data_IF_816081703574
#
_entry.id   IF_816081703574
#
_cell.length_a   1.000
_cell.length_b   1.000
_cell.length_c   1.000
_cell.angle_alpha   90.00
_cell.angle_beta   90.00
_cell.angle_gamma   90.00
#
_symmetry.space_group_name_H-M   'P 1'
#
loop_
_entity.id
_entity.type
_entity.pdbx_description
1 polymer ?
#
# COMPACT_ATOMS: atom_id res chain seq x y z
N UNK A 1 16.33 67.69 -22.75
CA UNK A 1 15.68 66.89 -22.08
C UNK A 1 15.16 66.13 -22.84
N UNK A 2 15.08 64.51 -22.12
CA UNK A 2 14.77 63.01 -23.04
C UNK A 2 13.48 62.69 -22.03
N UNK A 3 12.30 62.38 -22.80
CA UNK A 3 10.75 62.15 -22.01
C UNK A 3 10.72 60.96 -21.22
N UNK A 4 10.72 60.39 -20.55
CA UNK A 4 10.66 58.95 -20.16
C UNK A 4 9.42 58.14 -20.39
N UNK A 5 9.79 57.10 -21.31
CA UNK A 5 9.34 55.70 -21.55
C UNK A 5 7.83 55.55 -20.53
N UNK A 6 6.05 55.40 -20.58
CA UNK A 6 5.67 54.66 -19.61
C UNK A 6 5.63 53.05 -19.20
N UNK A 7 5.69 53.14 -17.91
CA UNK A 7 5.84 51.65 -17.45
C UNK A 7 4.90 50.81 -17.85
N UNK A 8 5.06 49.46 -18.19
CA UNK A 8 4.48 48.26 -19.03
C UNK A 8 3.45 47.92 -18.10
N UNK A 9 2.57 47.25 -18.33
CA UNK A 9 1.44 46.49 -18.17
C UNK A 9 2.11 45.41 -17.11
N UNK A 10 1.52 44.78 -16.06
CA UNK A 10 1.92 43.92 -15.08
C UNK A 10 1.46 42.56 -16.00
N UNK A 11 1.94 41.43 -15.83
CA UNK A 11 1.82 40.19 -16.63
C UNK A 11 0.64 39.90 -15.82
N UNK A 12 -0.46 39.44 -16.25
CA UNK A 12 -1.30 38.43 -15.15
C UNK A 12 -0.55 37.03 -15.41
N UNK A 13 -0.73 36.96 -13.71
CA UNK A 13 -0.36 35.50 -13.27
C UNK A 13 -1.18 34.50 -13.95
N UNK A 14 -0.54 33.64 -14.23
CA UNK A 14 -1.01 32.26 -14.55
C UNK A 14 -2.32 31.56 -13.48
N UNK A 15 -3.64 31.33 -14.36
CA UNK A 15 -4.30 30.86 -13.68
C UNK A 15 -3.97 29.48 -12.86
N UNK A 16 -4.41 29.07 -11.63
CA UNK A 16 -4.06 28.01 -10.72
C UNK A 16 -5.19 26.92 -11.41
N UNK A 17 -4.09 25.76 -11.86
CA UNK A 17 -4.92 24.37 -12.47
C UNK A 17 -5.94 24.17 -11.86
N UNK A 18 -7.13 23.61 -12.63
CA UNK A 18 -8.01 23.38 -11.97
C UNK A 18 -7.53 22.20 -10.80
N UNK A 19 -8.44 21.86 -9.63
CA UNK A 19 -7.87 21.30 -8.79
C UNK A 19 -8.64 19.39 -9.68
N UNK A 20 -8.00 18.63 -8.92
CA UNK A 20 -8.70 17.27 -9.09
C UNK A 20 -9.81 17.03 -9.14
N UNK A 21 -10.96 16.81 -9.84
CA UNK A 21 -12.24 16.68 -10.58
C UNK A 21 -12.82 15.14 -9.63
N UNK A 22 -13.60 15.39 -8.87
CA UNK A 22 -13.82 14.36 -8.10
C UNK A 22 -14.16 12.86 -9.18
N UNK A 23 -13.06 11.87 -9.29
CA UNK A 23 -12.73 11.06 -10.38
C UNK A 23 -14.18 10.38 -10.30
N UNK A 24 -14.81 10.32 -11.86
CA UNK A 24 -16.42 9.49 -11.25
C UNK A 24 -15.86 7.92 -11.01
N UNK A 25 -16.66 7.34 -10.03
CA UNK A 25 -16.45 6.12 -9.74
C UNK A 25 -16.15 5.25 -10.56
N UNK A 26 -15.10 4.07 -10.70
CA UNK A 26 -15.01 2.79 -11.97
C UNK A 26 -16.16 2.51 -12.03
N UNK A 27 -16.38 2.84 -13.14
CA UNK A 27 -17.73 1.47 -13.00
C UNK A 27 -17.07 -0.08 -13.59
N UNK A 28 -17.40 -0.28 -12.21
CA UNK A 28 -17.44 -1.99 -12.45
C UNK A 28 -18.29 -2.40 -12.73
N UNK A 29 -17.44 -3.13 -14.31
CA UNK A 29 -18.27 -4.04 -14.89
C UNK A 29 -17.85 -5.89 -14.36
N UNK A 30 -18.74 -6.46 -14.37
CA UNK A 30 -18.35 -8.01 -13.87
C UNK A 30 -19.66 -8.70 -15.17
N UNK A 31 -18.61 -9.26 -15.67
CA UNK A 31 -19.08 -10.47 -17.20
C UNK A 31 -18.96 -11.75 -16.74
N UNK A 32 -19.82 -12.58 -16.58
CA UNK A 32 -20.03 -13.85 -15.46
C UNK A 32 -19.32 -15.00 -16.77
N UNK A 33 -18.55 -15.52 -16.25
CA UNK A 33 -17.84 -16.71 -17.56
C UNK A 33 -17.70 -17.97 -17.01
N UNK A 34 -17.40 -18.96 -17.96
CA UNK A 34 -17.18 -20.41 -17.92
C UNK A 34 -15.73 -20.54 -16.95
N UNK A 35 -15.10 -21.38 -15.95
CA UNK A 35 -14.15 -22.20 -15.90
C UNK A 35 -13.27 -22.59 -17.32
N UNK A 36 -13.98 -22.68 -18.22
CA UNK A 36 -13.14 -23.39 -19.14
C UNK A 36 -12.69 -22.34 -20.29
N UNK A 37 -13.29 -21.03 -20.09
CA UNK A 37 -12.94 -19.88 -20.73
C UNK A 37 -11.51 -19.09 -19.96
N UNK A 38 -11.25 -19.87 -18.84
CA UNK A 38 -10.29 -19.14 -18.11
C UNK A 38 -8.83 -20.11 -18.66
N UNK A 39 -7.79 -18.89 -19.43
CA UNK A 39 -6.57 -19.34 -20.06
C UNK A 39 -5.84 -20.19 -18.53
N UNK A 40 -5.68 -21.61 -18.90
CA UNK A 40 -4.91 -22.24 -17.92
C UNK A 40 -5.64 -22.96 -16.43
N UNK A 41 -6.68 -22.85 -16.87
CA UNK A 41 -7.54 -23.13 -15.65
C UNK A 41 -7.50 -25.04 -15.69
N UNK A 42 -7.71 -25.37 -16.76
CA UNK A 42 -7.62 -27.01 -16.94
C UNK A 42 -6.33 -27.72 -16.46
N UNK A 43 -5.44 -26.77 -16.72
CA UNK A 43 -4.12 -27.38 -16.31
C UNK A 43 -3.12 -27.21 -15.19
N UNK A 44 -3.62 -25.59 -14.58
CA UNK A 44 -2.96 -25.35 -13.32
C UNK A 44 -3.26 -25.97 -12.09
N UNK A 45 -2.83 -25.95 -11.06
CA UNK A 45 -3.38 -26.79 -9.74
C UNK A 45 -3.81 -25.47 -9.04
N UNK A 46 -5.35 -25.98 -8.70
CA UNK A 46 -5.40 -24.85 -7.74
C UNK A 46 -5.67 -25.04 -6.06
N UNK A 47 -4.76 -26.11 -5.60
CA UNK A 47 -4.55 -26.11 -4.20
C UNK A 47 -3.91 -25.32 -3.69
N UNK A 48 -3.01 -24.19 -4.06
CA UNK A 48 -2.58 -23.36 -3.77
C UNK A 48 -2.88 -22.14 -3.44
N UNK A 49 -4.18 -21.84 -4.54
CA UNK A 49 -5.41 -21.55 -4.20
C UNK A 49 -6.48 -21.21 -2.87
N UNK A 50 -6.74 -22.54 -3.22
CA UNK A 50 -7.64 -23.47 -2.29
C UNK A 50 -7.03 -23.33 -0.17
N UNK A 51 -5.65 -23.08 -0.50
CA UNK A 51 -4.85 -22.75 0.39
C UNK A 51 -4.88 -21.61 1.19
N UNK A 52 -4.69 -20.70 0.26
CA UNK A 52 -5.10 -18.80 0.65
C UNK A 52 -6.68 -19.02 1.00
N UNK A 53 -7.53 -19.07 0.58
CA UNK A 53 -8.82 -19.28 0.50
C UNK A 53 -9.12 -19.64 2.17
N UNK A 54 -8.71 -20.19 2.06
CA UNK A 54 -9.18 -21.02 3.65
C UNK A 54 -8.03 -20.50 4.49
N UNK A 55 -7.05 -19.63 4.29
CA UNK A 55 -6.63 -18.64 5.19
C UNK A 55 -7.47 -17.50 5.21
N UNK A 56 -7.92 -17.09 4.60
CA UNK A 56 -8.98 -15.88 4.10
C UNK A 56 -10.16 -15.90 4.75
N UNK A 57 -10.44 -17.41 5.16
CA UNK A 57 -11.81 -18.16 5.81
C UNK A 57 -11.60 -18.02 7.08
N UNK A 58 -10.42 -18.44 7.94
CA UNK A 58 -10.12 -18.31 9.25
C UNK A 58 -10.25 -16.68 9.67
N UNK A 59 -9.71 -15.59 8.67
CA UNK A 59 -10.04 -14.07 9.19
C UNK A 59 -11.69 -13.97 8.94
N UNK A 60 -12.21 -14.21 7.95
CA UNK A 60 -13.49 -14.50 7.79
C UNK A 60 -14.39 -14.33 9.19
N UNK A 61 -14.36 -15.80 9.68
CA UNK A 61 -14.65 -16.59 11.10
C UNK A 61 -14.63 -15.42 12.28
N UNK A 62 -13.93 -14.46 12.35
CA UNK A 62 -13.52 -13.61 13.25
C UNK A 62 -14.04 -11.89 13.02
N UNK A 63 -15.06 -11.68 11.62
CA UNK A 63 -15.70 -11.17 11.91
C UNK A 63 -16.98 -10.98 11.97
N UNK A 64 -17.54 -10.22 12.55
CA UNK A 64 -19.19 -10.17 12.79
C UNK A 64 -20.09 -10.30 11.38
N UNK A 65 -20.90 -11.12 11.17
CA UNK A 65 -21.77 -11.30 10.41
C UNK A 65 -21.88 -10.30 9.36
N UNK A 66 -22.46 -9.21 9.60
CA UNK A 66 -22.73 -7.98 8.64
C UNK A 66 -21.52 -6.98 8.57
N UNK A 67 -20.76 -7.41 8.93
CA UNK A 67 -18.84 -7.02 7.95
C UNK A 67 -19.06 -6.89 7.03
N UNK A 68 -19.13 -6.23 6.16
CA UNK A 68 -19.04 -5.79 4.57
C UNK A 68 -17.48 -6.42 4.15
N UNK A 69 -18.05 -6.41 3.03
CA UNK A 69 -16.55 -7.08 2.18
C UNK A 69 -16.52 -6.86 1.07
N UNK A 70 -15.38 -5.92 0.32
CA UNK A 70 -14.89 -5.94 -1.22
C UNK A 70 -14.82 -4.87 -1.17
N UNK A 71 -15.07 -3.49 -0.18
CA UNK A 71 -14.82 -2.32 0.13
C UNK A 71 -15.65 -1.39 -0.71
N UNK A 72 -16.43 -1.52 -1.92
CA UNK A 72 -17.70 -1.09 -3.15
C UNK A 72 -18.51 -1.93 -3.07
N UNK A 73 -18.67 -2.65 -2.14
CA UNK A 73 -19.70 -4.25 -1.90
C UNK A 73 -20.18 -4.74 -2.47
N UNK A 74 -19.32 -5.16 -3.58
CA UNK A 74 -19.01 -6.40 -4.59
C UNK A 74 -19.26 -7.70 -3.75
N UNK A 75 -19.01 -8.29 -2.61
CA UNK A 75 -18.34 -9.19 -2.32
C UNK A 75 -19.56 -9.40 -0.91
N UNK A 76 -20.43 -8.90 -1.13
CA UNK A 76 -21.49 -9.00 0.17
C UNK A 76 -21.00 -8.63 1.61
N UNK A 77 -21.47 -9.42 2.05
CA UNK A 77 -21.16 -9.90 3.96
C UNK A 77 -21.05 -10.59 4.97
N UNK A 78 -19.67 -10.94 5.37
CA UNK A 78 -19.23 -12.22 6.16
C UNK A 78 -19.93 -13.74 6.42
N UNK A 79 -20.98 -13.38 7.04
CA UNK A 79 -22.15 -14.14 6.50
C UNK A 79 -22.19 -15.44 5.95
N UNK A 80 -22.64 -14.37 4.63
CA UNK A 80 -22.65 -15.32 3.15
C UNK A 80 -21.51 -16.14 2.49
N UNK A 81 -20.14 -15.72 3.18
CA UNK A 81 -19.21 -16.60 3.10
C UNK A 81 -18.70 -18.05 4.02
N UNK A 82 -19.60 -18.14 5.11
CA UNK A 82 -19.72 -19.13 6.08
C UNK A 82 -19.66 -20.62 5.32
N UNK A 83 -20.76 -20.44 4.65
CA UNK A 83 -20.95 -21.98 3.72
C UNK A 83 -20.31 -22.56 2.93
N UNK A 84 -19.56 -21.51 2.18
CA UNK A 84 -18.72 -21.67 1.64
C UNK A 84 -16.94 -22.13 2.18
N UNK A 85 -16.84 -21.70 3.04
CA UNK A 85 -15.43 -21.65 3.96
C UNK A 85 -16.10 -23.17 4.54
N UNK A 86 -17.09 -23.32 4.88
CA UNK A 86 -17.39 -24.97 5.19
C UNK A 86 -16.93 -25.99 4.21
N UNK A 87 -17.60 -25.83 3.34
CA UNK A 87 -17.25 -26.30 2.10
C UNK A 87 -15.88 -26.64 2.11
N UNK A 88 -14.81 -26.05 1.70
CA UNK A 88 -13.81 -26.05 1.73
C UNK A 88 -12.59 -26.49 2.40
N UNK A 89 -13.06 -25.99 4.13
CA UNK A 89 -12.36 -27.23 4.76
C UNK A 89 -12.52 -28.79 4.91
N UNK A 90 -13.64 -29.61 4.13
CA UNK A 90 -14.09 -30.63 3.54
C UNK A 90 -13.48 -30.93 2.41
N UNK A 91 -12.70 -30.34 1.87
CA UNK A 91 -11.70 -30.23 0.06
C UNK A 91 -10.50 -31.10 0.74
N UNK A 92 -10.29 -32.47 0.30
CA UNK A 92 -9.00 -33.51 0.41
C UNK A 92 -7.78 -32.39 -0.53
N UNK A 93 -7.03 -32.93 0.32
CA UNK A 93 -5.68 -32.30 -0.35
C UNK A 93 -4.97 -32.96 -0.97
N UNK A 94 -6.08 -34.31 -1.58
CA UNK A 94 -5.07 -35.25 -2.23
C UNK A 94 -5.26 -35.21 -4.13
N UNK A 95 -3.98 -34.67 -4.54
CA UNK A 95 -4.02 -34.22 -5.70
C UNK A 95 -4.65 -32.83 -6.15
N UNK A 96 -5.32 -31.94 -7.56
CA UNK A 96 -5.20 -31.31 -7.71
C UNK A 96 -6.97 -30.94 -8.22
N UNK A 97 -7.40 -32.24 -8.07
CA UNK A 97 -9.00 -32.49 -8.84
C UNK A 97 -9.81 -32.03 -7.57
N UNK A 98 -10.20 -32.39 -6.22
CA UNK A 98 -10.53 -31.85 -5.25
C UNK A 98 -11.01 -30.54 -5.19
N UNK A 99 -9.77 -29.90 -4.95
CA UNK A 99 -9.28 -28.25 -4.97
C UNK A 99 -10.58 -27.59 -5.99
N UNK A 100 -10.17 -28.54 -7.40
CA UNK A 100 -10.85 -27.96 -8.78
C UNK A 100 -12.28 -28.03 -8.73
N UNK A 101 -12.58 -29.36 -8.58
CA UNK A 101 -14.49 -29.87 -8.43
C UNK A 101 -14.63 -28.26 -7.14
N UNK A 102 -14.18 -28.19 -6.10
CA UNK A 102 -14.56 -27.27 -5.15
C UNK A 102 -14.76 -25.58 -5.63
N UNK A 103 -13.84 -24.89 -6.70
CA UNK A 103 -14.27 -24.38 -7.53
C UNK A 103 -14.82 -23.92 -8.49
N UNK A 104 -15.08 -25.34 -9.14
CA UNK A 104 -16.07 -25.24 -10.00
C UNK A 104 -17.71 -25.25 -9.59
N UNK A 105 -17.75 -26.11 -8.44
CA UNK A 105 -19.11 -25.83 -7.91
C UNK A 105 -19.60 -24.34 -7.02
N UNK A 106 -18.50 -24.10 -6.66
CA UNK A 106 -18.81 -23.31 -5.69
C UNK A 106 -18.41 -21.51 -5.70
N UNK A 107 -18.44 -21.51 -7.51
CA UNK A 107 -17.97 -19.95 -7.53
C UNK A 107 -18.21 -20.14 -8.90
N UNK A 108 -18.61 -18.84 -9.25
CA UNK A 108 -18.73 -18.53 -10.91
C UNK A 108 -17.71 -17.52 -11.23
N UNK A 109 -16.71 -17.81 -12.47
CA UNK A 109 -16.14 -16.80 -12.49
C UNK A 109 -16.48 -15.73 -13.01
N UNK A 110 -15.65 -14.70 -13.11
CA UNK A 110 -16.19 -13.07 -13.59
C UNK A 110 -15.11 -12.42 -14.55
N UNK A 111 -15.53 -11.82 -15.75
CA UNK A 111 -13.94 -11.28 -16.32
C UNK A 111 -14.52 -9.25 -15.67
N UNK A 112 -13.30 -9.35 -14.31
CA UNK A 112 -13.48 -7.86 -14.59
C UNK A 112 -13.09 -6.61 -14.90
N UNK A 113 -13.95 -5.94 -15.70
CA UNK A 113 -13.24 -4.75 -16.64
C UNK A 113 -14.21 -3.03 -16.35
N UNK A 114 -13.56 -1.94 -16.98
CA UNK A 114 -13.83 -0.84 -16.82
C UNK A 114 -13.89 0.12 -18.39
N UNK A 115 -14.46 0.99 -18.63
CA UNK A 115 -14.84 1.99 -19.76
C UNK A 115 -13.07 1.26 -20.56
N UNK A 116 -12.13 1.54 -19.76
CA UNK A 116 -10.93 1.86 -20.17
C UNK A 116 -10.48 0.47 -21.56
N UNK A 117 -10.74 -0.71 -20.41
CA UNK A 117 -9.78 -2.05 -20.93
C UNK A 117 -8.65 -2.23 -21.07
N UNK A 118 -7.96 -1.76 -20.19
CA UNK A 118 -6.54 -1.66 -19.76
C UNK A 118 -6.44 -2.40 -18.54
N UNK A 119 -5.52 -3.32 -18.02
CA UNK A 119 -5.38 -3.46 -16.70
C UNK A 119 -4.02 -3.40 -16.33
N UNK A 120 -3.96 -2.56 -15.17
CA UNK A 120 -2.30 -3.02 -14.51
C UNK A 120 -2.05 -4.14 -13.97
N UNK A 121 -1.13 -4.98 -13.80
CA UNK A 121 -0.30 -5.48 -13.36
C UNK A 121 0.83 -5.26 -12.82
N UNK A 122 0.62 -4.99 -11.24
CA UNK A 122 2.25 -5.03 -10.43
C UNK A 122 2.68 -5.95 -9.53
N UNK A 123 3.71 -6.33 -9.56
CA UNK A 123 3.78 -7.02 -8.17
C UNK A 123 4.62 -6.52 -6.45
N UNK A 124 4.39 -6.86 -5.69
CA UNK A 124 5.03 -6.27 -4.58
C UNK A 124 6.00 -7.30 -3.42
N UNK A 125 6.36 -7.46 -2.44
CA UNK A 125 7.09 -8.21 -2.35
C UNK A 125 7.55 -8.24 -0.33
N UNK A 126 7.89 -9.25 0.00
CA UNK A 126 8.50 -8.84 1.78
C UNK A 126 9.86 -8.94 1.49
N UNK A 127 10.39 -7.43 1.56
CA UNK A 127 12.01 -7.57 1.35
C UNK A 127 12.92 -7.65 3.16
N UNK A 128 13.64 -8.54 2.34
CA UNK A 128 14.45 -9.37 3.50
C UNK A 128 15.67 -8.48 4.01
N UNK A 129 15.90 -7.72 5.39
CA UNK A 129 16.95 -6.84 5.98
C UNK A 129 17.95 -7.50 6.67
N UNK A 130 18.78 -6.81 6.86
CA UNK A 130 19.57 -7.52 8.75
C UNK A 130 19.46 -6.09 9.35
N UNK A 131 19.31 -6.44 11.30
CA UNK A 131 19.44 -5.48 11.32
C UNK A 131 19.62 -5.98 12.96
N UNK A 132 19.20 -4.85 13.79
CA UNK A 132 19.94 -5.01 15.27
C UNK A 132 18.86 -4.66 15.97
N UNK A 133 18.50 -5.53 17.35
CA UNK A 133 17.96 -4.49 18.43
C UNK A 133 18.61 -3.23 19.06
N UNK A 134 19.54 -3.12 18.94
CA UNK A 134 20.45 -2.01 19.29
C UNK A 134 21.22 -1.25 18.28
N UNK A 135 21.67 -0.05 18.21
CA UNK A 135 22.47 0.99 17.51
C UNK A 135 24.17 0.54 17.58
N UNK A 136 24.53 -0.16 16.92
CA UNK A 136 25.73 -0.32 16.52
C UNK A 136 26.22 -0.41 15.34
N UNK A 137 27.76 -0.27 14.94
CA UNK A 137 28.26 -0.82 13.77
C UNK A 137 27.55 -0.29 12.40
N UNK A 138 27.16 -1.13 11.70
CA UNK A 138 26.35 -1.06 10.36
C UNK A 138 25.19 -0.28 10.71
N UNK A 139 24.64 -0.97 11.34
CA UNK A 139 22.71 -0.91 12.44
C UNK A 139 22.67 0.47 13.17
N UNK A 140 22.56 1.31 11.82
CA UNK A 140 22.46 2.95 12.11
C UNK A 140 21.44 3.74 11.72
N UNK A 141 20.48 2.80 10.54
CA UNK A 141 18.83 3.61 10.21
C UNK A 141 18.23 2.74 11.32
N UNK A 142 17.08 3.72 12.14
CA UNK A 142 16.24 3.11 12.89
C UNK A 142 14.63 2.78 12.16
N UNK A 143 14.27 1.79 12.83
CA UNK A 143 12.88 1.72 12.27
C UNK A 143 12.34 2.02 13.69
N UNK A 144 10.98 2.70 13.26
CA UNK A 144 10.47 3.40 14.54
C UNK A 144 9.07 2.41 14.84
N UNK A 145 8.81 2.23 16.25
CA UNK A 145 7.41 2.04 16.42
C UNK A 145 6.26 3.19 16.45
N UNK A 146 4.70 2.46 16.54
CA UNK A 146 4.57 4.32 16.37
C UNK A 146 4.62 5.34 17.69
N UNK A 147 4.48 6.07 17.44
CA UNK A 147 5.09 7.63 18.73
C UNK A 147 3.06 7.26 19.29
N UNK A 148 3.69 7.36 20.59
CA UNK A 148 2.26 7.57 21.39
C UNK A 148 1.49 9.02 21.07
N UNK A 149 2.46 10.03 20.88
CA UNK A 149 1.32 11.47 20.00
C UNK A 149 0.89 11.21 18.68
N UNK A 150 1.28 10.03 17.73
CA UNK A 150 0.34 10.12 16.74
C UNK A 150 -0.85 10.01 16.86
N UNK A 151 -1.88 10.97 15.91
CA UNK A 151 -3.18 10.51 16.42
C UNK A 151 -3.87 10.40 14.33
N UNK A 152 -4.39 9.21 14.62
CA UNK A 152 -5.57 9.30 13.39
C UNK A 152 -6.89 9.51 13.33
N UNK A 153 -7.36 10.41 12.80
CA UNK A 153 -8.55 11.06 12.82
C UNK A 153 -9.34 10.54 12.05
N UNK A 154 -10.57 9.92 12.60
CA UNK A 154 -11.63 9.92 11.29
C UNK A 154 -12.56 10.75 11.46
N UNK A 155 -12.52 11.85 10.38
CA UNK A 155 -13.00 12.89 10.35
C UNK A 155 -15.03 12.83 10.00
N UNK A 156 -15.30 11.72 9.53
CA UNK A 156 -16.78 11.10 9.61
C UNK A 156 -17.13 11.18 11.28
N UNK A 157 -16.56 11.04 12.43
CA UNK A 157 -17.20 11.35 13.74
C UNK A 157 -17.54 12.71 13.92
N UNK A 158 -16.79 13.68 13.36
CA UNK A 158 -17.12 15.00 13.50
C UNK A 158 -18.33 15.22 12.33
N UNK A 159 -18.56 14.28 11.13
CA UNK A 159 -19.22 15.37 10.20
C UNK A 159 -19.36 13.85 9.37
N UNK A 160 -20.84 13.70 8.66
CA UNK A 160 -21.24 12.90 7.71
C UNK A 160 -20.74 13.24 6.43
N UNK A 161 -20.51 14.43 5.98
CA UNK A 161 -19.96 14.94 4.86
C UNK A 161 -18.94 14.62 4.91
N UNK A 162 -18.01 13.64 6.08
CA UNK A 162 -16.36 13.42 5.53
C UNK A 162 -16.25 11.86 6.24
N UNK A 163 -17.41 11.37 6.18
CA UNK A 163 -16.98 9.57 6.03
C UNK A 163 -16.45 8.92 4.92
N UNK A 164 -15.30 8.54 6.08
CA UNK A 164 -14.48 7.71 4.83
C UNK A 164 -12.89 8.92 4.65
N UNK A 165 -13.04 10.23 5.27
CA UNK A 165 -11.76 10.93 5.34
C UNK A 165 -11.54 10.76 6.34
N UNK A 166 -9.95 11.20 6.73
CA UNK A 166 -9.46 11.03 7.50
C UNK A 166 -8.08 11.47 7.59
N UNK A 167 -7.38 12.18 8.75
CA UNK A 167 -6.16 13.15 8.93
C UNK A 167 -5.38 12.67 9.52
N UNK A 168 -4.13 12.38 9.58
CA UNK A 168 -3.14 12.29 10.92
C UNK A 168 -2.02 13.43 11.42
N UNK A 169 -2.04 13.59 12.20
CA UNK A 169 -1.46 14.68 13.11
C UNK A 169 -0.98 14.46 14.86
N UNK A 170 -0.29 15.41 15.73
CA UNK A 170 -0.39 15.26 17.00
C UNK A 170 -0.85 16.58 17.31
N UNK A 171 -1.36 15.91 18.94
CA UNK A 171 -2.00 17.58 19.59
C UNK A 171 -0.67 18.43 20.21
N UNK A 172 -0.31 19.36 20.03
CA UNK A 172 0.39 20.49 20.52
C UNK A 172 -0.09 21.86 20.79
N UNK A 173 0.16 22.46 22.09
CA UNK A 173 -0.66 23.56 22.66
C UNK A 173 -2.19 23.71 22.46
N UNK A 174 -2.72 22.51 22.63
CA UNK A 174 -4.42 22.21 22.53
C UNK A 174 -4.69 22.39 20.70
N UNK A 175 -3.57 21.99 20.13
CA UNK A 175 -4.64 22.16 18.46
C UNK A 175 -3.86 20.92 17.83
N UNK A 176 -4.45 20.53 16.91
CA UNK A 176 -4.10 19.09 16.26
C UNK A 176 -3.36 19.58 15.25
N UNK A 177 -2.37 19.65 14.97
CA UNK A 177 -1.41 19.69 13.62
C UNK A 177 -0.87 18.61 12.77
N UNK A 178 -0.23 18.87 11.82
CA UNK A 178 0.17 17.74 10.71
C UNK A 178 1.25 17.32 11.56
N UNK A 179 1.19 15.56 11.56
CA UNK A 179 2.58 15.01 11.89
C UNK A 179 3.74 15.58 10.67
N UNK A 180 5.16 15.36 11.85
CA UNK A 180 6.29 15.72 11.25
C UNK A 180 6.53 15.04 9.30
N UNK A 181 7.11 15.37 8.53
CA UNK A 181 7.54 14.79 7.33
C UNK A 181 8.85 14.02 7.79
N UNK A 182 8.85 12.94 6.49
CA UNK A 182 9.91 12.24 6.81
C UNK A 182 11.39 13.17 6.74
N UNK A 183 11.64 14.00 6.36
CA UNK A 183 13.28 14.69 6.23
C UNK A 183 13.45 15.22 8.29
N UNK A 184 12.43 15.83 8.81
CA UNK A 184 12.49 15.69 10.20
C UNK A 184 12.38 14.59 10.98
N UNK A 185 11.58 13.90 10.65
CA UNK A 185 11.75 12.35 11.18
C UNK A 185 13.20 11.54 11.15
N UNK A 186 13.72 11.76 10.46
CA UNK A 186 15.12 11.23 10.24
C UNK A 186 16.56 12.29 11.08
N UNK A 187 16.00 13.14 10.98
CA UNK A 187 16.45 14.36 11.84
C UNK A 187 16.40 14.54 13.36
N UNK A 188 15.25 14.15 13.90
CA UNK A 188 15.17 13.68 15.48
C UNK A 188 13.91 13.69 15.72
N UNK A 189 12.92 12.90 15.82
CA UNK A 189 12.01 12.14 16.38
C UNK A 189 12.14 12.44 17.96
N UNK A 190 12.19 13.75 18.76
CA UNK A 190 12.57 13.32 20.14
C UNK A 190 11.33 12.26 20.91
N UNK A 191 10.46 11.89 20.52
CA UNK A 191 9.55 11.02 20.87
C UNK A 191 9.21 9.37 20.40
N UNK A 192 9.72 9.20 19.30
CA UNK A 192 9.57 8.28 18.40
C UNK A 192 10.88 7.09 18.84
N UNK A 193 10.45 5.84 19.41
CA UNK A 193 11.09 4.55 20.41
C UNK A 193 11.49 3.68 18.63
N UNK A 194 12.87 3.95 18.34
CA UNK A 194 13.63 2.74 17.42
C UNK A 194 13.24 1.00 18.29
N UNK A 195 12.65 0.77 16.95
CA UNK A 195 12.22 -0.77 17.39
C UNK A 195 13.14 -1.69 17.13
N UNK A 196 14.09 -1.39 15.86
CA UNK A 196 15.28 -1.67 15.37
C UNK A 196 16.28 -0.59 14.43
N UNK A 197 17.40 -1.29 14.41
CA UNK A 197 18.22 -0.94 13.51
C UNK A 197 18.66 -1.74 12.87
N UNK A 198 18.69 -1.18 11.35
CA UNK A 198 18.93 -1.53 9.58
C UNK A 198 20.55 -0.95 9.03
N UNK A 199 20.81 -1.73 8.79
CA UNK A 199 22.27 -1.73 8.06
C UNK A 199 22.51 -0.66 6.45
N UNK A 200 21.29 -0.94 6.17
CA UNK A 200 21.39 -0.02 4.76
C UNK A 200 19.56 1.16 4.76
N UNK A 201 19.73 2.18 5.13
CA UNK A 201 18.67 3.55 4.82
C UNK A 201 18.42 3.42 3.28
N UNK A 202 18.47 2.91 2.51
CA UNK A 202 17.77 2.37 0.86
C UNK A 202 16.87 1.63 1.11
N UNK A 203 17.70 0.15 1.76
CA UNK A 203 16.40 -0.74 2.13
C UNK A 203 15.58 -0.21 3.43
N UNK A 204 15.97 0.20 4.55
CA UNK A 204 14.50 1.15 5.26
C UNK A 204 13.25 1.72 4.45
N UNK A 205 14.35 2.58 3.80
CA UNK A 205 12.98 3.51 2.53
C UNK A 205 12.48 2.44 1.59
N UNK A 206 12.50 1.45 0.95
CA UNK A 206 12.41 0.27 0.18
C UNK A 206 11.33 -0.30 1.03
N UNK A 207 11.43 -0.85 2.65
CA UNK A 207 11.08 -1.72 3.57
C UNK A 207 9.37 -0.95 3.94
N UNK A 208 9.36 0.96 3.78
CA UNK A 208 8.28 1.90 4.26
C UNK A 208 7.83 1.57 2.96
N UNK A 209 7.85 1.59 1.55
CA UNK A 209 7.30 1.40 0.37
C UNK A 209 6.70 0.28 0.10
N UNK A 210 7.27 -1.04 0.29
CA UNK A 210 6.17 -2.07 0.87
C UNK A 210 5.69 -3.41 1.82
N UNK A 211 5.93 -1.85 3.10
CA UNK A 211 4.85 -1.57 4.33
C UNK A 211 4.78 -2.76 5.06
N UNK A 212 5.68 -4.31 4.37
CA UNK A 212 6.36 -5.21 5.56
C UNK A 212 7.72 -5.84 5.07
N UNK A 213 8.07 -6.31 5.58
CA UNK A 213 9.54 -7.00 5.41
C UNK A 213 9.56 -7.81 6.50
N UNK A 214 11.23 -8.68 6.75
CA UNK A 214 11.91 -9.13 7.33
C UNK A 214 12.76 -8.91 8.08
N UNK A 215 13.77 -8.46 8.97
CA UNK A 215 14.73 -8.87 9.39
C UNK A 215 15.69 -9.74 9.89
N UNK A 216 16.52 -10.03 9.66
CA UNK A 216 17.69 -10.67 10.19
C UNK A 216 18.47 -10.52 11.31
N UNK A 217 18.47 -10.65 12.08
CA UNK A 217 19.25 -10.01 13.60
C UNK A 217 20.05 -10.68 13.73
N UNK A 218 21.13 -10.22 14.12
CA UNK A 218 22.48 -10.56 14.89
C UNK A 218 22.91 -11.76 15.19
N UNK A 219 21.96 -12.55 16.12
CA UNK A 219 21.50 -13.72 16.71
C UNK A 219 21.21 -14.37 15.28
N UNK A 220 21.60 -14.63 14.53
CA UNK A 220 20.30 -15.35 13.55
C UNK A 220 19.04 -15.38 13.08
N UNK A 221 18.31 -14.85 14.58
CA UNK A 221 16.64 -14.79 14.46
C UNK A 221 16.07 -13.77 13.55
N UNK A 222 14.71 -13.92 13.00
CA UNK A 222 14.29 -13.49 11.86
C UNK A 222 12.66 -12.67 12.78
N UNK A 223 12.59 -11.46 12.81
CA UNK A 223 11.30 -10.69 12.95
C UNK A 223 10.69 -10.23 12.18
N UNK A 224 9.60 -9.97 11.99
CA UNK A 224 8.91 -9.41 11.05
C UNK A 224 8.31 -7.86 11.41
N UNK A 225 8.44 -7.20 10.09
CA UNK A 225 8.34 -5.58 10.43
C UNK A 225 6.75 -5.54 9.19
N UNK A 226 5.75 -5.16 10.26
CA UNK A 226 4.32 -4.99 9.51
C UNK A 226 4.03 -3.93 9.43
N UNK A 227 3.46 -3.00 9.02
CA UNK A 227 2.87 -1.97 8.52
C UNK A 227 2.07 -1.40 10.15
N UNK A 228 2.04 -0.45 10.31
CA UNK A 228 1.24 -0.06 11.69
C UNK A 228 0.84 1.57 11.55
N UNK A 229 1.68 1.95 11.45
CA UNK A 229 1.44 3.62 10.92
C UNK A 229 1.80 4.30 9.67
N UNK A 230 1.27 5.42 9.55
CA UNK A 230 1.88 6.55 8.57
C UNK A 230 1.86 7.79 9.24
N UNK A 231 2.32 8.66 8.91
CA UNK A 231 2.39 10.06 9.02
C UNK A 231 1.37 10.91 8.15
N UNK A 232 0.66 10.69 7.48
CA UNK A 232 -0.44 11.19 6.96
C UNK A 232 0.23 12.46 5.82
N UNK A 233 1.36 12.04 5.36
CA UNK A 233 2.01 13.04 4.41
C UNK A 233 1.71 12.23 2.86
N UNK A 234 1.62 12.98 1.78
CA UNK A 234 1.23 12.35 0.62
C UNK A 234 2.42 11.93 0.04
N UNK A 235 2.74 10.90 -0.22
CA UNK A 235 3.86 10.07 -1.25
C UNK A 235 3.92 10.51 -2.47
N UNK A 236 5.37 10.94 -2.33
CA UNK A 236 5.79 11.30 -3.47
C UNK A 236 7.05 10.21 -4.50
N UNK A 237 6.34 9.99 -5.13
CA UNK A 237 6.76 8.79 -6.07
C UNK A 237 8.63 9.29 -6.64
N UNK A 238 9.86 8.46 -6.05
CA UNK A 238 10.90 8.99 -6.27
C UNK A 238 11.78 8.56 -7.56
N UNK A 239 11.11 7.80 -8.44
CA UNK A 239 11.07 7.84 -10.27
C UNK A 239 10.73 8.98 -10.66
N UNK A 240 9.64 8.92 -10.16
CA UNK A 240 9.25 10.64 -10.97
C UNK A 240 9.56 11.81 -10.59
N UNK A 241 10.33 11.92 -9.55
CA UNK A 241 11.58 13.45 -9.27
C UNK A 241 12.84 13.30 -9.86
N UNK A 242 13.54 11.58 -10.12
CA UNK A 242 14.34 11.47 -11.11
C UNK A 242 14.62 11.55 -12.46
N UNK A 243 13.11 11.73 -13.15
CA UNK A 243 12.82 11.87 -14.62
C UNK A 243 12.28 13.25 -14.68
N UNK A 244 11.56 13.60 -13.65
CA UNK A 244 11.34 14.99 -13.71
C UNK A 244 13.12 16.14 -13.55
N UNK A 245 13.95 15.43 -12.99
CA UNK A 245 15.55 15.80 -12.79
C UNK A 245 15.96 15.39 -13.96
N UNK A 246 15.63 14.67 -14.84
CA UNK A 246 16.60 14.04 -16.41
C UNK A 246 17.80 13.08 -15.67
N UNK A 247 17.89 12.52 -14.48
CA UNK A 247 18.27 11.83 -13.58
C UNK A 247 18.32 9.88 -14.32
N UNK A 248 17.02 9.78 -14.99
CA UNK A 248 16.34 8.48 -15.62
C UNK A 248 15.65 8.91 -16.37
N UNK A 249 15.33 7.62 -17.45
CA UNK A 249 14.44 7.55 -18.69
C UNK A 249 13.04 6.98 -18.04
N UNK A 250 12.22 7.74 -18.44
CA UNK A 250 10.68 7.37 -18.03
C UNK A 250 10.46 5.93 -18.56
N UNK A 251 11.25 5.00 -19.46
CA UNK A 251 11.06 3.31 -20.18
C UNK A 251 12.02 3.01 -18.71
N UNK A 252 13.07 3.23 -18.47
CA UNK A 252 14.23 2.79 -17.58
C UNK A 252 13.52 2.65 -16.20
N UNK A 253 12.93 2.78 -16.04
CA UNK A 253 12.55 3.37 -13.92
C UNK A 253 11.53 1.99 -13.69
N UNK A 254 12.71 1.94 -12.94
CA UNK A 254 12.01 0.64 -12.34
C UNK A 254 12.94 0.92 -10.63
N UNK A 255 12.15 -0.22 -9.69
CA UNK A 255 12.53 -0.35 -8.39
C UNK A 255 14.28 -0.09 -8.23
N UNK A 256 14.90 -1.46 -8.84
CA UNK A 256 16.47 -1.61 -9.01
C UNK A 256 16.78 -0.35 -9.98
N UNK A 257 16.36 0.18 -10.77
CA UNK A 257 17.25 1.72 -11.38
C UNK A 257 16.82 2.78 -10.51
N UNK A 258 16.04 2.91 -9.49
CA UNK A 258 16.42 3.78 -8.23
C UNK A 258 17.06 3.73 -7.10
N UNK A 259 17.77 2.14 -6.99
CA UNK A 259 17.93 1.79 -6.14
C UNK A 259 19.51 1.65 -6.25
N UNK A 260 20.12 1.55 -7.48
CA UNK A 260 21.39 1.64 -8.81
C UNK A 260 21.63 2.86 -8.26
N UNK A 261 20.60 4.14 -8.71
CA UNK A 261 21.00 5.55 -8.37
C UNK A 261 21.15 6.21 -7.38
N UNK A 262 20.85 5.72 -6.46
CA UNK A 262 20.62 6.37 -4.64
C UNK A 262 22.02 5.71 -4.42
N UNK A 263 22.63 4.30 -4.69
CA UNK A 263 23.80 3.60 -4.01
C UNK A 263 25.18 4.77 -4.86
N UNK A 264 24.85 5.14 -6.26
CA UNK A 264 25.82 6.25 -6.88
C UNK A 264 26.03 7.63 -6.28
N UNK A 265 24.61 7.70 -6.06
CA UNK A 265 24.54 9.28 -5.34
C UNK A 265 24.34 9.38 -3.83
N UNK A 266 25.81 9.00 -2.65
CA UNK A 266 25.31 8.83 -1.45
C UNK A 266 25.18 10.73 -1.21
N UNK A 267 24.52 10.78 0.42
CA UNK A 267 23.98 12.09 0.44
C UNK A 267 25.73 12.77 1.31
#
# INVERSE_FOLDING_TARGET
MLRPAPPGAPRSAPAPAPGPQPAVPPSLRLDAMQFSELEGWAQGDPRGALQAFLRSCAVLAAKSDDAPLGGVNYAGVAVEWRQVCGAASLVSSDGPEPARGFFELEFVPYRVGNDSGVSLFTGYYEPQLRGSRTRHGAYQTPLYAVPGDLVNVDLGLFRESLKGQGIVGKVADGRLVPYPPRAEIEGALGTAVPILFVDDPIDAFFLQIQGSGRVVLDDGTVVRAAYAAQNGRPYTALGAVLIQRGELKREAVSMQSIRAWLLEHPA
#
